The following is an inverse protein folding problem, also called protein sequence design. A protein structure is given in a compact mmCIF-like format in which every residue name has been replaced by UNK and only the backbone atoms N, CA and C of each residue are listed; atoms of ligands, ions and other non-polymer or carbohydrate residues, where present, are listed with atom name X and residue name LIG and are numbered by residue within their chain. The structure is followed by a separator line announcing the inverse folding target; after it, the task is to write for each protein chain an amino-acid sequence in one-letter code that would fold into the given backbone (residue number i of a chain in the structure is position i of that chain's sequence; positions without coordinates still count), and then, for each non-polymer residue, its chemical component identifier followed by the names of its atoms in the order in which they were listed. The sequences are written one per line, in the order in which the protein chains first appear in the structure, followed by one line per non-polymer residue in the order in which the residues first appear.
data_IF_622124232687
#
_entry.id   IF_622124232687
#
_cell.length_a   1.000
_cell.length_b   1.000
_cell.length_c   1.000
_cell.angle_alpha   90.00
_cell.angle_beta   90.00
_cell.angle_gamma   90.00
#
_symmetry.space_group_name_H-M   'P 1'
#
loop_
_entity.id
_entity.type
_entity.pdbx_description
1 polymer ?
#
# COMPACT_ATOMS: atom_id res chain seq x y z
N UNK A 1 12.84 0.64 -13.05
CA UNK A 1 11.25 1.86 -13.25
C UNK A 1 11.71 3.17 -12.43
N UNK A 2 11.71 4.28 -12.99
CA UNK A 2 11.80 5.11 -12.31
C UNK A 2 10.97 5.70 -11.54
N UNK A 3 10.55 6.95 -10.80
CA UNK A 3 9.48 7.10 -10.12
C UNK A 3 8.94 7.72 -11.35
N UNK A 4 9.31 8.58 -12.33
CA UNK A 4 8.24 9.66 -12.97
C UNK A 4 7.79 8.35 -14.01
N UNK A 5 8.45 7.22 -14.63
CA UNK A 5 8.40 6.34 -15.28
C UNK A 5 6.54 5.21 -14.64
N UNK A 6 6.91 5.08 -13.39
CA UNK A 6 6.06 4.70 -12.75
C UNK A 6 4.72 5.93 -12.53
N UNK A 7 4.88 6.74 -12.10
CA UNK A 7 3.49 8.11 -12.62
C UNK A 7 2.65 8.30 -13.97
N UNK A 8 3.68 7.83 -14.89
CA UNK A 8 3.36 7.96 -16.09
C UNK A 8 1.83 6.62 -16.17
N UNK A 9 2.30 5.76 -15.72
CA UNK A 9 2.12 4.17 -16.23
C UNK A 9 0.27 4.43 -15.26
N UNK A 10 -0.53 3.48 -15.87
CA UNK A 10 -1.62 3.52 -15.54
C UNK A 10 -2.03 2.53 -13.62
N UNK A 11 -1.37 2.52 -13.28
CA UNK A 11 -0.59 1.68 -12.31
C UNK A 11 -1.81 2.26 -10.90
N UNK A 12 -1.58 3.66 -10.95
CA UNK A 12 -2.29 4.41 -10.18
C UNK A 12 -3.87 4.66 -10.07
N UNK A 13 -5.07 4.73 -9.68
CA UNK A 13 -6.47 4.70 -9.98
C UNK A 13 -6.34 6.65 -9.52
N UNK A 14 -6.09 7.35 -9.40
CA UNK A 14 -5.47 8.62 -8.90
C UNK A 14 -4.31 9.41 -9.33
N UNK A 15 -4.84 10.68 -9.89
CA UNK A 15 -3.41 11.07 -10.11
C UNK A 15 -2.28 11.75 -8.94
N UNK A 16 -1.59 12.22 -9.26
CA UNK A 16 -0.35 12.24 -7.94
C UNK A 16 -0.84 13.56 -7.34
N UNK A 17 -0.88 13.33 -6.02
CA UNK A 17 -1.65 14.17 -5.10
C UNK A 17 -0.51 15.51 -5.44
N UNK A 18 -1.34 16.33 -4.57
CA UNK A 18 -0.77 18.07 -4.91
C UNK A 18 0.25 18.33 -3.65
N UNK A 19 1.49 18.73 -3.91
CA UNK A 19 2.68 19.21 -3.34
C UNK A 19 3.66 17.75 -2.67
N UNK A 20 3.68 16.72 -3.30
CA UNK A 20 4.72 15.19 -3.04
C UNK A 20 6.15 15.70 -3.17
N UNK A 21 7.15 15.66 -2.00
CA UNK A 21 8.13 15.76 -1.79
C UNK A 21 8.66 14.31 -2.76
N UNK A 22 9.23 14.41 -4.33
CA UNK A 22 9.60 13.16 -4.30
C UNK A 22 11.58 13.12 -4.91
N UNK A 23 11.66 12.10 -4.29
CA UNK A 23 13.41 11.23 -4.91
C UNK A 23 13.28 10.47 -5.99
N UNK A 24 14.70 10.54 -6.79
CA UNK A 24 14.62 9.11 -7.63
C UNK A 24 14.16 7.70 -6.81
N UNK A 25 14.09 7.89 -5.53
CA UNK A 25 14.11 6.64 -5.25
C UNK A 25 12.71 6.46 -3.77
N UNK A 26 11.80 7.41 -3.78
CA UNK A 26 10.79 7.93 -2.75
C UNK A 26 9.69 8.96 -3.38
N UNK A 27 8.55 8.94 -3.00
CA UNK A 27 7.33 9.79 -2.61
C UNK A 27 7.02 10.00 -1.38
N UNK A 28 7.06 11.48 -1.18
CA UNK A 28 6.80 11.39 0.12
C UNK A 28 5.57 12.29 0.03
N UNK A 29 4.05 12.36 1.04
CA UNK A 29 3.21 13.62 1.17
C UNK A 29 3.63 14.14 2.27
N UNK A 30 3.63 15.17 2.28
CA UNK A 30 3.67 16.50 2.71
C UNK A 30 3.26 16.59 4.69
N UNK A 31 2.18 15.77 5.06
CA UNK A 31 2.07 15.50 6.31
C UNK A 31 2.36 14.13 6.78
N UNK A 32 3.02 13.46 6.03
CA UNK A 32 3.56 11.36 6.37
C UNK A 32 5.03 12.00 6.98
N UNK A 33 5.02 10.84 8.28
CA UNK A 33 6.12 10.97 8.82
C UNK A 33 6.91 10.11 8.18
N UNK A 34 6.89 9.04 7.21
CA UNK A 34 7.35 8.20 5.90
C UNK A 34 7.37 8.27 4.61
N UNK A 35 7.74 7.75 3.77
CA UNK A 35 7.65 8.10 2.24
C UNK A 35 6.16 6.93 1.86
N UNK A 36 5.68 7.04 1.24
CA UNK A 36 4.21 6.49 0.54
C UNK A 36 4.87 5.48 -0.23
N UNK A 37 5.55 5.94 -1.23
CA UNK A 37 6.63 4.86 -2.14
C UNK A 37 7.78 4.80 -1.60
N UNK A 38 8.63 3.90 -1.95
CA UNK A 38 10.20 3.68 -1.63
C UNK A 38 10.78 2.41 -2.93
N UNK A 39 11.77 2.77 -3.48
CA UNK A 39 12.41 1.70 -3.70
C UNK A 39 13.55 1.25 -3.15
N UNK A 40 13.60 -0.34 -3.34
CA UNK A 40 14.30 -1.04 -3.00
C UNK A 40 14.53 -2.42 -3.93
N UNK A 41 15.87 -3.16 -2.90
CA UNK A 41 15.55 -4.81 -3.59
C UNK A 41 14.43 -5.40 -2.70
N UNK A 42 13.68 -6.35 -3.72
CA UNK A 42 12.97 -6.96 -2.79
C UNK A 42 13.47 -8.27 -2.30
N UNK A 43 13.31 -8.81 -1.01
CA UNK A 43 14.24 -9.57 0.19
C UNK A 43 14.45 -10.41 -0.45
N UNK A 44 13.22 -11.12 -1.13
CA UNK A 44 14.14 -12.61 -1.44
C UNK A 44 14.34 -12.56 -3.19
N UNK A 45 14.09 -12.06 -4.11
CA UNK A 45 14.41 -11.86 -5.40
C UNK A 45 15.93 -11.02 -5.52
N UNK A 46 16.00 -10.08 -4.77
CA UNK A 46 17.16 -9.21 -4.76
C UNK A 46 16.91 -8.54 -6.25
N UNK A 47 15.99 -7.77 -6.58
CA UNK A 47 15.66 -7.10 -7.83
C UNK A 47 14.85 -5.79 -7.07
N UNK A 48 15.23 -5.04 -7.91
CA UNK A 48 14.68 -3.55 -7.38
C UNK A 48 13.35 -3.65 -7.90
N UNK A 49 12.71 -2.99 -6.75
CA UNK A 49 11.24 -2.95 -6.74
C UNK A 49 10.55 -1.38 -6.05
N UNK A 50 9.33 -1.32 -6.42
CA UNK A 50 8.69 0.04 -5.00
C UNK A 50 8.06 -0.94 -4.67
N UNK A 51 8.27 -0.13 -3.28
CA UNK A 51 7.39 -0.84 -2.09
C UNK A 51 6.22 0.77 -1.91
N UNK A 52 4.88 -0.18 -0.97
CA UNK A 52 4.58 0.68 -0.07
C UNK A 52 4.83 0.61 1.10
N UNK A 53 5.02 1.89 2.21
CA UNK A 53 5.53 2.00 3.43
C UNK A 53 4.94 1.25 4.64
N UNK A 54 4.94 0.16 4.93
CA UNK A 54 3.56 -0.90 5.67
C UNK A 54 3.30 0.10 7.21
N UNK A 55 3.88 0.67 7.60
CA UNK A 55 3.83 1.33 9.12
C UNK A 55 1.81 0.92 9.56
N UNK A 56 1.17 2.22 8.50
CA UNK A 56 -0.24 1.85 8.78
C UNK A 56 -1.09 0.67 8.35
N UNK A 57 -0.52 -0.32 7.85
CA UNK A 57 -1.22 -0.99 7.19
C UNK A 57 -2.18 -2.17 7.98
N UNK A 58 -1.24 -2.88 8.82
CA UNK A 58 -1.92 -3.24 10.12
C UNK A 58 -3.14 -2.03 11.00
N UNK A 59 -3.33 -0.79 11.27
CA UNK A 59 -4.09 -0.01 11.80
C UNK A 59 -5.57 0.03 10.87
N UNK A 60 -4.83 0.32 9.46
CA UNK A 60 -5.75 0.23 8.39
C UNK A 60 -6.91 -0.57 8.94
N UNK A 61 -6.35 -2.36 8.24
CA UNK A 61 -6.88 -3.26 8.02
C UNK A 61 -7.84 -3.46 9.08
N UNK A 62 -7.29 -3.21 10.47
CA UNK A 62 -7.54 -4.10 11.64
C UNK A 62 -9.13 -2.88 12.16
N UNK A 63 -9.13 -1.66 11.97
CA UNK A 63 -10.25 -0.89 11.63
C UNK A 63 -11.32 -1.55 10.95
N UNK A 64 -11.08 -2.15 9.53
CA UNK A 64 -12.06 -2.58 8.29
C UNK A 64 -12.65 -4.02 9.27
N UNK A 65 -11.23 -4.90 9.58
CA UNK A 65 -12.39 -5.71 9.75
C UNK A 65 -12.63 -6.10 11.22
N UNK A 66 -12.76 -5.23 12.42
CA UNK A 66 -13.54 -4.94 13.56
C UNK A 66 -15.11 -4.39 12.99
N UNK A 67 -15.21 -4.14 11.98
CA UNK A 67 -16.22 -3.79 11.52
C UNK A 67 -17.25 -4.68 10.86
N UNK A 68 -16.61 -5.50 10.03
CA UNK A 68 -17.01 -6.89 9.49
C UNK A 68 -17.41 -8.33 10.35
N UNK A 69 -16.71 -7.93 11.57
CA UNK A 69 -16.50 -9.32 12.30
C UNK A 69 -17.41 -10.23 12.81
N UNK A 70 -17.92 -11.31 13.11
CA UNK A 70 -18.72 -11.80 14.18
C UNK A 70 -17.88 -12.58 14.73
N UNK A 71 -18.88 -12.76 15.83
CA UNK A 71 -18.64 -13.53 16.93
C UNK A 71 -17.85 -15.04 16.70
N UNK A 72 -18.26 -15.82 15.89
CA UNK A 72 -17.63 -17.25 15.58
C UNK A 72 -16.57 -17.44 14.62
N UNK A 73 -15.59 -16.67 13.88
CA UNK A 73 -15.05 -16.45 13.12
C UNK A 73 -13.65 -17.91 13.60
N UNK A 74 -13.31 -18.96 12.77
CA UNK A 74 -12.36 -19.12 13.15
C UNK A 74 -11.34 -18.62 12.76
N UNK A 75 -9.78 -18.60 13.23
CA UNK A 75 -8.66 -17.54 12.85
C UNK A 75 -8.40 -17.39 11.66
N UNK A 76 -8.45 -18.96 11.29
CA UNK A 76 -8.47 -18.68 9.22
C UNK A 76 -8.81 -18.38 8.60
N UNK A 77 -10.46 -18.46 9.16
CA UNK A 77 -11.32 -17.16 8.39
C UNK A 77 -10.79 -16.18 8.31
N UNK A 78 -10.96 -15.22 9.75
CA UNK A 78 -10.18 -13.63 9.91
C UNK A 78 -8.70 -13.82 9.18
N UNK A 79 -7.60 -14.40 9.14
CA UNK A 79 -6.77 -14.56 8.17
C UNK A 79 -7.07 -13.99 7.28
N UNK A 80 -8.18 -14.78 6.45
CA UNK A 80 -8.41 -14.71 4.46
C UNK A 80 -9.16 -13.37 4.81
N UNK A 81 -10.30 -12.95 5.95
CA UNK A 81 -10.70 -11.94 5.90
C UNK A 81 -10.04 -10.51 5.70
N UNK A 82 -8.86 -10.60 6.79
CA UNK A 82 -7.81 -9.92 7.00
C UNK A 82 -6.84 -9.45 5.16
N UNK A 83 -6.52 -10.39 4.30
CA UNK A 83 -5.95 -10.43 3.04
C UNK A 83 -7.20 -9.70 2.27
N UNK A 84 -8.46 -10.31 2.20
CA UNK A 84 -9.49 -9.27 1.62
C UNK A 84 -9.58 -8.13 1.46
N UNK A 85 -9.70 -7.75 2.78
CA UNK A 85 -10.06 -6.27 2.81
C UNK A 85 -8.66 -5.43 3.05
N UNK A 86 -7.58 -6.05 2.87
CA UNK A 86 -6.42 -5.26 2.70
C UNK A 86 -5.98 -5.47 1.21
N UNK A 87 -6.73 -6.44 0.41
CA UNK A 87 -6.19 -6.30 -1.37
C UNK A 87 -7.90 -5.36 -1.77
N UNK A 88 -8.53 -5.25 -1.16
CA UNK A 88 -9.73 -4.67 -1.33
C UNK A 88 -9.37 -2.71 -1.16
N UNK A 89 -8.62 -2.59 0.08
CA UNK A 89 -8.01 -1.54 0.13
C UNK A 89 -7.16 -0.84 -0.35
N UNK A 90 -5.58 -1.47 -1.23
CA UNK A 90 -5.15 -1.06 -1.74
C UNK A 90 -5.45 -0.73 -3.14
N UNK A 91 -6.58 -2.19 -3.53
CA UNK A 91 -7.17 -1.79 -5.13
C UNK A 91 -8.22 -0.81 -5.03
N UNK A 92 -8.50 0.10 -4.29
CA UNK A 92 -9.06 1.25 -4.06
C UNK A 92 -7.82 2.35 -5.06
N UNK A 93 -7.03 2.21 -4.51
CA UNK A 93 -5.32 3.19 -4.94
C UNK A 93 -4.60 2.51 -5.70
N UNK A 94 -4.51 1.53 -6.13
CA UNK A 94 -4.13 0.63 -7.40
C UNK A 94 -4.58 -0.13 -8.20
N UNK A 95 -4.06 -0.34 -9.76
CA UNK A 95 -4.82 -1.05 -10.17
C UNK A 95 -4.32 -2.55 -10.19
N UNK A 96 -5.13 -3.42 -9.44
CA UNK A 96 -4.67 -4.64 -8.99
C UNK A 96 -5.22 -5.96 -10.36
#
# INVERSE_FOLDING_TARGET
MSLDDLMTTSFFKFDAPVGPQSTSFALTLLDTPFPLLSQGDHPTLGTPCWYFHPCETEASVAELVREVAEVDWSEEYRLARWLDLWLMTVGTVVNL
#
